data_IF_293801225476
#
_entry.id   IF_293801225476
#
_cell.length_a   1.000
_cell.length_b   1.000
_cell.length_c   1.000
_cell.angle_alpha   90.00
_cell.angle_beta   90.00
_cell.angle_gamma   90.00
#
_symmetry.space_group_name_H-M   'P 1'
#
loop_
_entity.id
_entity.type
_entity.pdbx_description
1 polymer ?
#
# COMPACT_ATOMS: atom_id res chain seq x y z
N UNK A 1 42.53 94.40 -89.10
CA UNK A 1 43.07 95.48 -89.51
C UNK A 1 42.33 96.95 -89.27
N UNK A 2 42.77 97.41 -88.69
CA UNK A 2 44.06 98.24 -88.17
C UNK A 2 44.95 97.88 -86.96
N UNK A 3 46.60 97.76 -87.13
CA UNK A 3 46.86 97.97 -85.99
C UNK A 3 47.74 99.15 -85.65
N UNK A 4 47.95 99.40 -84.57
CA UNK A 4 48.79 100.45 -83.76
C UNK A 4 48.48 100.29 -82.21
N UNK A 5 49.49 100.17 -81.45
CA UNK A 5 51.33 100.99 -81.71
C UNK A 5 51.08 100.16 -80.22
N UNK A 6 52.58 99.29 -80.26
CA UNK A 6 53.98 99.12 -79.52
C UNK A 6 54.74 99.73 -79.27
N UNK A 7 54.67 100.51 -77.95
CA UNK A 7 55.89 101.24 -77.76
C UNK A 7 56.38 101.03 -76.01
N UNK A 8 57.60 100.34 -76.16
CA UNK A 8 58.83 100.05 -75.20
C UNK A 8 57.70 99.85 -73.67
N UNK A 9 58.20 99.00 -73.16
CA UNK A 9 58.88 98.66 -71.73
C UNK A 9 60.17 99.04 -71.82
N UNK A 10 60.72 99.87 -70.92
CA UNK A 10 61.54 99.38 -70.16
C UNK A 10 61.79 99.14 -68.82
N UNK A 11 62.30 98.33 -68.33
CA UNK A 11 62.29 98.07 -67.30
C UNK A 11 62.95 99.18 -66.08
N UNK A 12 62.75 99.38 -64.95
CA UNK A 12 63.23 99.90 -63.74
C UNK A 12 62.23 99.25 -62.88
N UNK A 13 62.10 97.60 -62.37
CA UNK A 13 62.51 97.57 -60.87
C UNK A 13 63.80 98.15 -60.02
N UNK A 14 63.02 98.37 -58.65
CA UNK A 14 63.74 98.19 -57.48
C UNK A 14 64.29 99.98 -57.00
N UNK A 15 63.25 100.58 -57.01
CA UNK A 15 63.17 101.47 -55.80
C UNK A 15 62.05 101.26 -55.39
N UNK A 16 61.64 100.50 -54.37
CA UNK A 16 61.72 99.73 -53.10
C UNK A 16 61.93 101.23 -52.38
N UNK A 17 60.99 101.38 -51.34
CA UNK A 17 61.55 102.11 -50.09
C UNK A 17 62.26 103.45 -49.98
N UNK A 18 61.29 104.60 -49.84
CA UNK A 18 61.05 105.26 -49.14
C UNK A 18 59.90 106.06 -49.49
N UNK A 19 58.79 104.62 -49.54
CA UNK A 19 57.64 104.91 -48.44
C UNK A 19 57.64 105.36 -47.26
N UNK A 20 56.78 106.97 -46.86
CA UNK A 20 56.72 107.16 -45.23
C UNK A 20 57.00 105.88 -44.20
N UNK A 21 57.72 105.65 -43.72
CA UNK A 21 57.83 104.00 -42.74
C UNK A 21 56.14 103.60 -42.82
N UNK A 22 55.24 104.87 -42.11
CA UNK A 22 53.50 104.66 -41.95
C UNK A 22 53.38 103.93 -42.89
N UNK A 23 53.42 104.10 -43.91
CA UNK A 23 52.47 104.20 -45.33
C UNK A 23 52.46 102.36 -45.42
N UNK A 24 53.63 102.00 -45.46
CA UNK A 24 54.24 100.98 -45.55
C UNK A 24 53.71 100.03 -44.74
N UNK A 25 53.90 100.43 -43.73
CA UNK A 25 53.14 99.35 -42.14
C UNK A 25 51.66 99.32 -41.91
N UNK A 26 50.64 100.40 -42.22
CA UNK A 26 49.59 100.38 -42.48
C UNK A 26 49.04 99.30 -44.10
N UNK A 27 49.85 99.59 -44.98
CA UNK A 27 49.22 98.70 -45.84
C UNK A 27 49.65 97.11 -45.70
N UNK A 28 50.48 96.90 -44.82
CA UNK A 28 51.22 95.52 -44.41
C UNK A 28 49.82 94.95 -43.15
N UNK A 29 49.71 96.24 -42.39
CA UNK A 29 48.08 95.76 -41.61
C UNK A 29 46.73 95.87 -41.95
N UNK A 30 46.62 96.70 -43.39
CA UNK A 30 45.40 96.25 -43.94
C UNK A 30 45.50 94.95 -44.69
N UNK A 31 46.59 94.05 -44.97
CA UNK A 31 46.97 93.25 -45.61
C UNK A 31 46.75 91.87 -44.69
N UNK A 32 47.07 92.58 -43.66
CA UNK A 32 46.97 90.95 -42.11
C UNK A 32 45.46 91.28 -42.00
N UNK A 33 45.17 92.20 -41.73
CA UNK A 33 43.52 92.25 -41.49
C UNK A 33 42.55 91.99 -42.36
N UNK A 34 43.10 91.45 -43.38
CA UNK A 34 41.71 91.35 -44.62
C UNK A 34 42.31 89.70 -44.77
N UNK A 35 43.48 88.93 -44.25
CA UNK A 35 44.17 87.64 -44.40
C UNK A 35 42.94 87.10 -42.65
N UNK A 36 42.97 88.06 -41.56
CA UNK A 36 42.44 87.23 -40.32
C UNK A 36 40.86 87.34 -40.73
N UNK A 37 40.45 88.42 -41.17
CA UNK A 37 39.30 88.07 -41.41
C UNK A 37 38.60 87.30 -42.51
N UNK A 38 39.23 86.56 -43.18
CA UNK A 38 39.18 85.79 -44.37
C UNK A 38 39.11 84.73 -43.33
N UNK A 39 40.17 84.09 -42.45
CA UNK A 39 40.70 83.20 -42.09
C UNK A 39 39.32 83.14 -40.70
N UNK A 40 38.57 84.10 -39.92
CA UNK A 40 37.69 84.46 -38.87
C UNK A 40 37.01 83.44 -40.33
N UNK A 41 36.32 84.01 -41.10
CA UNK A 41 35.27 83.82 -41.64
C UNK A 41 35.22 82.62 -41.70
N UNK A 42 36.48 81.65 -42.33
CA UNK A 42 36.23 80.19 -42.45
C UNK A 42 36.05 79.48 -41.27
N UNK A 43 36.58 79.92 -40.36
CA UNK A 43 36.97 79.23 -39.01
C UNK A 43 35.25 79.38 -38.32
N UNK A 44 34.54 80.54 -38.46
CA UNK A 44 33.06 80.41 -38.72
C UNK A 44 31.85 79.90 -38.58
N UNK A 45 32.31 79.28 -40.28
CA UNK A 45 31.90 78.44 -40.94
C UNK A 45 32.09 76.96 -40.57
N UNK A 46 32.79 76.90 -40.15
CA UNK A 46 33.40 75.07 -39.69
C UNK A 46 32.88 75.30 -38.37
N UNK A 47 33.06 75.78 -37.33
CA UNK A 47 32.09 75.80 -35.95
C UNK A 47 30.72 75.70 -36.75
N UNK A 48 30.51 76.70 -37.10
CA UNK A 48 28.63 76.44 -37.28
C UNK A 48 28.45 75.16 -38.03
N UNK A 49 29.13 74.53 -39.23
CA UNK A 49 28.87 73.03 -40.07
C UNK A 49 29.16 71.78 -38.66
N UNK A 50 30.46 72.18 -37.65
CA UNK A 50 30.75 71.23 -36.42
C UNK A 50 28.85 71.17 -35.63
N UNK A 51 28.82 72.45 -35.34
CA UNK A 51 27.63 72.60 -34.50
C UNK A 51 26.26 71.73 -34.78
N UNK A 52 26.19 72.50 -36.19
CA UNK A 52 24.84 71.75 -36.86
C UNK A 52 24.97 70.16 -37.11
N UNK A 53 26.31 69.13 -37.19
CA UNK A 53 26.23 68.27 -36.90
C UNK A 53 26.40 67.28 -35.75
N UNK A 54 27.06 68.30 -34.76
CA UNK A 54 26.52 67.70 -33.82
C UNK A 54 24.88 67.87 -32.91
N UNK A 55 24.49 68.49 -33.06
CA UNK A 55 22.44 68.66 -33.16
C UNK A 55 22.28 67.54 -33.64
N UNK A 56 22.93 67.35 -34.67
CA UNK A 56 22.03 66.00 -35.46
C UNK A 56 22.12 65.03 -35.02
N UNK A 57 23.43 64.79 -34.59
CA UNK A 57 23.97 63.36 -33.85
C UNK A 57 22.98 63.45 -32.38
N UNK A 58 23.01 64.51 -31.67
CA UNK A 58 22.45 64.54 -30.47
C UNK A 58 20.34 64.24 -30.63
N UNK A 59 19.85 64.64 -31.53
CA UNK A 59 18.66 64.19 -31.80
C UNK A 59 18.63 62.96 -32.49
N UNK A 60 19.71 62.13 -33.14
CA UNK A 60 19.81 60.94 -33.16
C UNK A 60 19.60 59.64 -32.09
N UNK A 61 21.29 60.48 -30.81
CA UNK A 61 20.81 60.39 -29.69
C UNK A 61 19.87 59.91 -28.79
N UNK A 62 18.93 60.98 -28.90
CA UNK A 62 17.84 61.40 -28.14
C UNK A 62 16.79 60.22 -28.42
N UNK A 63 16.30 60.02 -29.83
CA UNK A 63 15.73 59.31 -30.53
C UNK A 63 16.03 57.59 -30.46
N UNK A 64 17.07 57.50 -30.28
CA UNK A 64 17.45 55.93 -30.13
C UNK A 64 17.34 55.88 -28.18
N UNK A 65 17.90 56.36 -27.78
CA UNK A 65 17.27 56.56 -25.79
C UNK A 65 16.20 56.23 -25.41
N UNK A 66 14.88 57.05 -26.40
CA UNK A 66 13.67 56.99 -26.10
C UNK A 66 13.08 55.72 -26.41
N UNK A 67 13.58 55.21 -27.76
CA UNK A 67 13.00 54.01 -28.09
C UNK A 67 13.79 52.56 -27.30
N UNK A 68 14.87 52.95 -26.88
CA UNK A 68 15.69 51.70 -25.87
C UNK A 68 14.67 51.95 -24.49
N UNK A 69 14.49 53.18 -24.27
CA UNK A 69 13.58 53.14 -22.79
C UNK A 69 12.06 52.51 -22.77
N UNK A 70 11.96 52.60 -24.05
CA UNK A 70 10.10 51.98 -24.47
C UNK A 70 10.68 50.45 -24.33
N UNK A 71 11.58 49.98 -25.23
CA UNK A 71 11.67 48.45 -25.27
C UNK A 71 12.22 47.96 -23.61
N UNK A 72 13.01 48.49 -22.68
CA UNK A 72 13.30 48.10 -21.32
C UNK A 72 11.74 48.42 -20.81
N UNK A 73 10.64 49.21 -20.76
CA UNK A 73 9.22 49.22 -20.50
C UNK A 73 8.62 48.17 -20.67
N UNK A 74 8.82 47.69 -21.91
CA UNK A 74 7.76 46.43 -22.44
C UNK A 74 8.78 45.06 -21.58
N UNK A 75 9.52 45.14 -21.61
CA UNK A 75 10.43 43.87 -21.26
C UNK A 75 10.45 43.88 -19.72
N UNK A 76 10.31 45.03 -18.88
CA UNK A 76 9.81 44.68 -17.24
C UNK A 76 8.49 44.30 -17.14
N UNK A 77 7.55 44.75 -18.31
CA UNK A 77 6.15 44.17 -17.88
C UNK A 77 5.94 42.84 -18.09
N UNK A 78 6.54 42.45 -19.02
CA UNK A 78 6.72 40.83 -19.55
C UNK A 78 7.24 39.90 -18.53
N UNK A 79 8.58 40.29 -17.93
CA UNK A 79 9.19 40.25 -16.43
C UNK A 79 8.36 40.11 -15.90
N UNK A 80 7.46 40.98 -15.50
CA UNK A 80 6.77 41.25 -14.18
C UNK A 80 5.58 40.09 -14.60
N UNK A 81 4.88 39.87 -15.78
CA UNK A 81 3.65 38.95 -16.39
C UNK A 81 4.38 37.75 -15.73
N UNK A 82 5.36 37.49 -16.52
CA UNK A 82 5.88 35.89 -16.18
C UNK A 82 6.13 35.55 -14.89
N UNK A 83 7.03 36.53 -14.21
CA UNK A 83 7.08 35.90 -12.40
C UNK A 83 5.48 35.82 -11.75
N UNK A 84 4.49 36.99 -12.33
CA UNK A 84 3.21 36.14 -11.47
C UNK A 84 2.41 34.70 -11.78
N UNK A 85 2.90 34.69 -13.05
CA UNK A 85 2.46 33.30 -13.92
C UNK A 85 3.41 32.12 -13.21
N UNK A 86 4.13 32.25 -12.90
CA UNK A 86 5.25 31.18 -12.14
C UNK A 86 4.90 31.37 -11.00
N UNK A 87 4.66 32.19 -9.60
CA UNK A 87 3.80 31.98 -9.11
C UNK A 87 2.67 31.17 -8.45
N UNK A 88 2.07 31.75 -9.84
CA UNK A 88 0.25 30.77 -9.67
C UNK A 88 0.29 30.08 -10.16
N UNK A 89 1.82 29.02 -10.74
CA UNK A 89 1.63 27.79 -11.30
C UNK A 89 2.43 26.87 -9.48
N UNK A 90 3.06 28.01 -9.07
CA UNK A 90 3.82 27.09 -7.81
C UNK A 90 3.16 27.09 -6.89
N UNK A 91 2.28 27.63 -6.93
CA UNK A 91 1.01 27.59 -5.69
C UNK A 91 0.11 26.66 -6.38
N UNK A 92 -0.48 26.38 -7.54
CA UNK A 92 -1.37 25.37 -8.01
C UNK A 92 -0.49 23.85 -7.89
N UNK A 93 0.94 23.93 -8.44
CA UNK A 93 2.05 22.55 -7.75
C UNK A 93 1.88 22.52 -6.26
N UNK A 94 1.96 23.42 -5.15
CA UNK A 94 2.16 22.88 -4.17
C UNK A 94 0.56 22.63 -3.89
N UNK A 95 -0.37 23.18 -4.25
CA UNK A 95 -1.88 22.58 -3.56
C UNK A 95 -1.75 21.02 -4.13
N UNK A 96 -1.16 20.85 -5.60
CA UNK A 96 -1.59 19.92 -5.73
C UNK A 96 -0.52 18.68 -5.08
N UNK A 97 0.42 19.03 -4.89
CA UNK A 97 1.18 17.98 -4.01
C UNK A 97 0.95 17.62 -3.14
N UNK A 98 0.43 18.67 -2.39
CA UNK A 98 -0.40 18.43 -0.48
C UNK A 98 -1.41 17.71 -0.97
N UNK A 99 -2.75 17.25 -1.94
CA UNK A 99 -3.55 17.01 -1.73
C UNK A 99 -2.93 15.61 -2.47
N UNK A 100 -2.27 15.66 -3.11
CA UNK A 100 -1.79 14.13 -3.43
C UNK A 100 -1.06 13.33 -2.28
N UNK A 101 -0.22 14.13 -1.44
CA UNK A 101 0.44 13.98 0.45
C UNK A 101 -0.92 13.09 0.65
N UNK A 102 -1.81 13.91 1.17
CA UNK A 102 -3.37 13.30 1.51
C UNK A 102 -3.96 12.38 1.29
N UNK A 103 -4.01 12.61 -0.16
CA UNK A 103 -4.43 10.82 -0.44
C UNK A 103 -3.60 9.80 0.19
N UNK A 104 -2.44 9.75 -0.38
CA UNK A 104 -1.24 8.77 -0.05
C UNK A 104 -1.67 8.59 1.67
N UNK A 105 -1.71 9.30 2.80
CA UNK A 105 -1.59 8.86 3.88
C UNK A 105 -2.85 8.52 4.20
N UNK A 106 -4.03 8.54 3.90
CA UNK A 106 -5.40 7.73 4.00
C UNK A 106 -5.29 6.47 3.15
N UNK A 107 -4.85 6.33 2.08
CA UNK A 107 -4.16 5.04 1.41
C UNK A 107 -3.49 4.01 2.25
N UNK A 108 -2.25 4.49 2.93
CA UNK A 108 -1.57 3.65 3.94
C UNK A 108 -2.21 3.61 5.26
N UNK A 109 -3.15 4.49 5.50
CA UNK A 109 -4.32 3.91 7.20
C UNK A 109 -4.97 2.84 6.53
N UNK A 110 -6.00 3.11 5.54
CA UNK A 110 -6.04 1.86 4.87
C UNK A 110 -5.70 0.76 4.67
N UNK A 111 -4.40 0.77 4.00
CA UNK A 111 -3.50 -0.78 3.92
C UNK A 111 -2.95 -0.78 5.54
N UNK A 112 -2.85 -0.39 6.67
CA UNK A 112 -2.55 -0.48 7.82
C UNK A 112 -3.53 -1.24 8.87
N UNK A 113 -4.95 -0.79 8.04
CA UNK A 113 -5.80 -1.45 9.02
C UNK A 113 -6.32 -2.53 8.10
N UNK A 114 -6.24 -3.27 7.07
CA UNK A 114 -6.09 -3.80 6.34
C UNK A 114 -5.41 -4.98 6.93
N UNK A 115 -4.26 -4.78 6.55
CA UNK A 115 -3.00 -5.03 7.33
C UNK A 115 -3.32 -5.90 8.75
N UNK A 116 -3.76 -5.25 9.93
CA UNK A 116 -4.16 -5.49 11.02
C UNK A 116 -5.55 -6.64 10.92
N UNK A 117 -6.35 -6.27 10.47
CA UNK A 117 -7.43 -7.09 10.18
C UNK A 117 -7.16 -9.03 9.84
N UNK A 118 -6.30 -8.74 8.60
CA UNK A 118 -5.83 -9.86 8.05
C UNK A 118 -4.64 -10.76 9.37
N UNK A 119 -4.31 -10.20 10.04
CA UNK A 119 -3.44 -10.65 11.10
C UNK A 119 -4.26 -11.68 11.91
N UNK A 120 -4.99 -10.58 12.70
CA UNK A 120 -6.41 -11.01 13.41
C UNK A 120 -6.93 -12.56 12.96
N UNK A 121 -7.46 -12.42 11.52
CA UNK A 121 -7.86 -13.47 10.82
C UNK A 121 -7.37 -14.73 10.75
N UNK A 122 -6.13 -14.43 10.38
CA UNK A 122 -5.38 -15.18 10.27
C UNK A 122 -4.76 -16.23 11.74
N UNK A 123 -4.97 -15.00 12.83
CA UNK A 123 -4.58 -16.06 14.12
C UNK A 123 -5.65 -16.49 14.51
N UNK A 124 -7.18 -15.85 14.72
CA UNK A 124 -8.18 -16.68 14.62
C UNK A 124 -8.44 -18.13 14.13
N UNK A 125 -7.97 -18.42 12.84
CA UNK A 125 -8.19 -19.63 11.77
C UNK A 125 -6.72 -20.59 12.03
N UNK A 126 -5.52 -19.99 12.76
CA UNK A 126 -4.63 -20.91 12.78
C UNK A 126 -5.18 -21.32 14.29
N UNK A 127 -5.66 -20.70 15.76
CA UNK A 127 -6.52 -21.23 16.65
C UNK A 127 -7.47 -22.39 16.27
N UNK A 128 -8.28 -21.63 15.70
CA UNK A 128 -9.64 -22.59 14.93
C UNK A 128 -9.07 -24.04 14.27
N UNK A 129 -8.14 -24.12 13.58
CA UNK A 129 -7.12 -25.26 13.41
C UNK A 129 -6.83 -26.11 14.33
N UNK A 130 -5.94 -25.52 15.18
CA UNK A 130 -5.69 -26.38 16.10
C UNK A 130 -6.31 -27.03 17.34
N UNK A 131 -7.27 -26.42 17.48
CA UNK A 131 -8.71 -26.99 18.35
C UNK A 131 -9.28 -27.93 17.75
N UNK A 132 -9.69 -27.77 16.49
CA UNK A 132 -10.10 -28.99 15.39
C UNK A 132 -9.54 -30.05 15.60
N UNK A 133 -7.96 -30.04 15.40
CA UNK A 133 -7.07 -31.13 15.29
C UNK A 133 -6.92 -31.79 16.80
N UNK A 134 -6.50 -30.95 17.70
CA UNK A 134 -7.12 -31.43 19.73
C UNK A 134 -8.10 -32.21 19.79
N UNK A 135 -9.66 -32.08 18.94
CA UNK A 135 -10.44 -32.95 18.97
C UNK A 135 -10.46 -33.70 17.92
N UNK A 136 -9.52 -33.82 16.78
CA UNK A 136 -9.78 -35.24 16.26
C UNK A 136 -9.14 -36.32 17.52
N UNK A 137 -7.67 -35.86 17.44
CA UNK A 137 -6.29 -36.38 18.59
C UNK A 137 -7.46 -37.04 19.52
N UNK A 138 -8.69 -36.38 20.24
CA UNK A 138 -8.82 -37.03 21.51
C UNK A 138 -10.17 -37.88 21.04
N UNK A 139 -10.70 -38.12 20.02
CA UNK A 139 -12.19 -38.54 19.29
C UNK A 139 -10.85 -39.64 18.70
N UNK A 140 -9.82 -39.91 18.20
CA UNK A 140 -8.52 -41.03 17.89
C UNK A 140 -8.46 -41.85 19.19
N UNK A 141 -8.43 -41.24 20.23
CA UNK A 141 -7.91 -42.03 21.63
C UNK A 141 -9.24 -42.49 21.91
N UNK A 142 -10.20 -41.96 22.31
CA UNK A 142 -11.41 -42.71 22.55
C UNK A 142 -11.86 -44.11 21.71
N UNK A 143 -11.75 -43.97 20.64
CA UNK A 143 -12.21 -44.67 19.05
C UNK A 143 -11.16 -46.37 19.60
N UNK A 144 -9.49 -45.51 19.93
CA UNK A 144 -9.03 -46.84 19.71
C UNK A 144 -8.87 -47.49 21.11
N UNK A 145 -9.23 -46.66 22.69
CA UNK A 145 -9.28 -47.33 24.09
C UNK A 145 -11.03 -48.51 23.60
N UNK A 146 -11.86 -48.09 22.82
CA UNK A 146 -13.16 -49.04 22.73
C UNK A 146 -12.59 -50.02 21.33
N UNK A 147 -11.95 -49.87 20.75
CA UNK A 147 -11.93 -51.30 20.03
C UNK A 147 -10.77 -51.73 20.90
N UNK A 148 -9.71 -51.42 21.53
CA UNK A 148 -9.27 -52.22 22.69
C UNK A 148 -10.11 -52.91 23.62
N UNK A 149 -11.21 -52.74 23.83
CA UNK A 149 -12.33 -52.96 24.86
C UNK A 149 -13.02 -54.21 24.25
N UNK A 150 -13.30 -54.06 22.72
CA UNK A 150 -14.18 -54.98 22.12
C UNK A 150 -13.39 -56.11 22.08
N UNK A 151 -11.97 -56.04 21.24
CA UNK A 151 -11.16 -57.19 21.48
C UNK A 151 -10.85 -58.19 22.27
N UNK A 152 -10.77 -56.96 23.43
CA UNK A 152 -11.23 -58.10 24.69
C UNK A 152 -12.33 -58.75 25.06
N UNK A 153 -13.78 -57.91 24.73
CA UNK A 153 -15.33 -58.78 25.06
C UNK A 153 -15.33 -60.09 23.67
N UNK A 154 -14.29 -59.68 22.58
CA UNK A 154 -14.60 -60.54 21.52
C UNK A 154 -14.27 -61.67 21.95
N UNK A 155 -12.67 -61.61 22.48
CA UNK A 155 -11.43 -62.96 23.05
C UNK A 155 -12.09 -63.25 24.33
N UNK A 156 -12.54 -63.10 25.57
CA UNK A 156 -13.66 -63.16 26.28
C UNK A 156 -14.86 -63.82 26.18
N UNK A 157 -15.34 -63.77 25.25
CA UNK A 157 -16.71 -64.48 24.31
C UNK A 157 -16.18 -65.78 23.81
N UNK A 158 -15.14 -65.32 22.57
CA UNK A 158 -15.12 -66.85 21.98
C UNK A 158 -13.99 -67.42 22.92
N UNK A 159 -14.31 -67.98 23.64
CA UNK A 159 -13.27 -68.68 25.05
C UNK A 159 -14.62 -69.63 25.16
N UNK A 160 -16.03 -69.61 25.94
CA UNK A 160 -16.82 -69.90 26.26
C UNK A 160 -17.63 -70.43 24.92
N UNK A 161 -17.75 -69.67 23.77
CA UNK A 161 -17.98 -70.17 22.51
C UNK A 161 -17.66 -71.17 21.97
N UNK A 162 -16.37 -71.90 22.13
CA UNK A 162 -15.52 -73.03 22.04
C UNK A 162 -15.53 -74.16 22.91
N UNK A 163 -16.65 -73.95 23.84
CA UNK A 163 -16.64 -74.96 25.02
C UNK A 163 -18.32 -75.54 24.70
N UNK A 164 -18.45 -74.64 24.40
CA UNK A 164 -20.28 -74.64 24.31
C UNK A 164 -20.51 -76.37 23.66
N UNK A 165 -19.82 -76.76 22.68
CA UNK A 165 -20.24 -77.81 21.94
C UNK A 165 -19.67 -79.07 22.71
N UNK A 166 -18.95 -78.70 23.47
CA UNK A 166 -18.39 -80.47 24.53
C UNK A 166 -19.28 -80.25 25.71
N UNK A 167 -20.37 -79.19 26.27
CA UNK A 167 -21.30 -78.99 26.96
C UNK A 167 -22.91 -79.68 26.67
N UNK A 168 -22.68 -79.15 25.32
CA UNK A 168 -23.65 -79.87 24.28
C UNK A 168 -24.07 -81.28 24.58
N UNK A 169 -22.63 -81.74 24.16
CA UNK A 169 -22.80 -83.60 23.70
C UNK A 169 -23.16 -84.00 25.63
N UNK A 170 -22.48 -83.53 26.36
CA UNK A 170 -22.56 -84.16 27.74
C UNK A 170 -24.27 -84.14 27.93
N UNK A 171 -25.16 -82.68 27.74
CA UNK A 171 -26.91 -82.45 27.54
C UNK A 171 -26.95 -83.70 27.10
N UNK A 172 -26.86 -83.67 25.59
CA UNK A 172 -27.45 -84.92 24.92
C UNK A 172 -27.24 -86.19 25.19
N UNK A 173 -26.25 -86.33 26.14
CA UNK A 173 -25.26 -87.84 26.70
C UNK A 173 -26.29 -88.68 27.98
N UNK A 174 -26.72 -87.09 28.70
CA UNK A 174 -27.70 -87.03 30.04
C UNK A 174 -29.14 -87.21 29.99
N UNK A 175 -29.65 -86.83 28.49
CA UNK A 175 -30.92 -86.98 28.19
C UNK A 175 -30.87 -88.17 27.61
N UNK A 176 -30.44 -88.46 26.97
CA UNK A 176 -30.17 -89.91 26.49
C UNK A 176 -30.31 -90.78 28.05
N UNK A 177 -29.50 -90.83 28.70
CA UNK A 177 -29.26 -91.98 29.80
C UNK A 177 -30.53 -91.60 30.95
N UNK A 178 -31.16 -90.26 30.37
CA UNK A 178 -32.68 -89.96 31.48
C UNK A 178 -34.04 -91.02 30.81
N UNK A 179 -33.91 -90.92 29.16
CA UNK A 179 -34.57 -91.83 28.42
C UNK A 179 -34.58 -93.55 28.56
N UNK A 180 -33.57 -93.93 28.87
CA UNK A 180 -33.24 -95.15 28.97
C UNK A 180 -33.57 -95.10 30.34
N UNK A 181 -33.46 -94.91 31.57
CA UNK A 181 -33.71 -94.97 32.68
C UNK A 181 -35.34 -94.62 33.30
N UNK A 182 -36.30 -94.08 32.12
CA UNK A 182 -37.40 -93.80 32.00
C UNK A 182 -37.88 -95.34 31.44
N UNK A 183 -37.41 -95.72 30.45
CA UNK A 183 -37.57 -96.57 29.35
C UNK A 183 -37.50 -98.16 30.17
N UNK A 184 -36.43 -98.50 30.87
CA UNK A 184 -36.25 -99.21 32.47
C UNK A 184 -37.25 -99.19 33.65
N UNK A 185 -37.72 -98.08 33.75
CA UNK A 185 -38.82 -97.90 34.47
C UNK A 185 -40.09 -97.89 34.43
N UNK A 186 -40.12 -97.88 32.58
CA UNK A 186 -41.44 -98.55 32.35
C UNK A 186 -41.45 -99.82 31.76
N UNK A 187 -39.95 -100.75 31.73
CA UNK A 187 -39.84 -101.66 31.61
C UNK A 187 -40.35 -102.65 33.05
N UNK A 188 -39.93 -101.80 34.03
CA UNK A 188 -39.81 -102.40 35.68
C UNK A 188 -41.39 -102.22 36.02
N UNK A 189 -42.05 -101.25 35.05
CA UNK A 189 -43.54 -101.39 35.17
C UNK A 189 -44.60 -102.42 34.81
N UNK A 190 -44.36 -103.59 34.19
CA UNK A 190 -45.17 -104.57 33.18
C UNK A 190 -44.86 -105.61 34.71
N UNK A 191 -44.24 -105.43 35.47
CA UNK A 191 -44.48 -106.53 36.63
C UNK A 191 -44.89 -105.94 37.99
N UNK A 192 -46.49 -105.30 38.19
CA UNK A 192 -46.84 -105.77 39.10
C UNK A 192 -46.97 -104.00 40.09
N UNK A 193 -48.19 -103.82 40.79
CA UNK A 193 -48.81 -102.79 41.50
C UNK A 193 -49.03 -101.92 42.76
N UNK A 194 -49.21 -100.96 42.32
CA UNK A 194 -50.03 -100.02 43.28
C UNK A 194 -49.26 -99.96 44.90
N UNK A 195 -49.24 -99.06 45.69
CA UNK A 195 -49.79 -98.67 46.77
C UNK A 195 -49.03 -96.91 46.92
N UNK A 196 -50.14 -96.36 46.77
CA UNK A 196 -50.89 -95.40 47.82
C UNK A 196 -50.02 -95.12 48.86
N UNK A 197 -50.43 -93.58 49.05
CA UNK A 197 -50.32 -92.58 50.06
C UNK A 197 -49.87 -91.30 51.05
N UNK A 198 -50.38 -90.21 50.71
CA UNK A 198 -49.48 -89.29 51.69
C UNK A 198 -48.86 -88.19 50.97
N UNK A 199 -49.47 -86.96 50.50
CA UNK A 199 -50.37 -86.31 51.83
C UNK A 199 -49.52 -85.42 52.67
N UNK A 200 -48.63 -84.82 52.63
CA UNK A 200 -48.81 -83.55 53.69
C UNK A 200 -48.50 -82.09 52.76
N UNK A 201 -49.22 -81.19 53.03
CA UNK A 201 -49.01 -80.16 52.60
C UNK A 201 -47.62 -79.38 53.10
N UNK A 202 -46.73 -79.26 52.48
CA UNK A 202 -45.80 -78.32 53.06
C UNK A 202 -45.81 -76.90 52.57
N UNK A 203 -46.16 -75.67 53.57
CA UNK A 203 -46.55 -74.71 54.08
C UNK A 203 -45.59 -73.70 52.94
N UNK A 204 -45.68 -73.31 51.97
CA UNK A 204 -45.21 -72.54 51.00
C UNK A 204 -44.11 -71.37 51.14
N UNK A 205 -44.57 -70.73 52.39
CA UNK A 205 -44.60 -69.98 53.61
C UNK A 205 -42.82 -69.97 54.22
N UNK A 206 -42.79 -71.17 55.07
CA UNK A 206 -41.36 -71.49 54.99
C UNK A 206 -40.10 -71.81 54.67
N UNK A 207 -40.35 -71.75 53.59
CA UNK A 207 -38.86 -72.10 52.48
C UNK A 207 -38.91 -70.91 52.30
N UNK A 208 -36.76 -70.97 52.77
CA UNK A 208 -36.02 -70.16 53.17
C UNK A 208 -35.84 -69.23 51.35
N UNK A 209 -36.14 -69.66 49.97
CA UNK A 209 -36.42 -69.03 49.10
C UNK A 209 -37.16 -67.60 49.57
N UNK A 210 -38.27 -67.69 49.71
CA UNK A 210 -39.52 -67.08 50.17
C UNK A 210 -39.37 -65.76 51.41
N UNK A 211 -38.31 -66.14 52.19
CA UNK A 211 -37.99 -65.30 52.75
C UNK A 211 -37.04 -64.64 52.67
N UNK A 212 -36.05 -64.45 51.64
CA UNK A 212 -34.99 -63.97 50.78
C UNK A 212 -35.81 -63.33 49.97
N UNK A 213 -36.37 -63.63 49.10
CA UNK A 213 -37.67 -63.02 48.29
C UNK A 213 -37.93 -61.58 49.19
N UNK A 214 -38.66 -61.95 50.42
CA UNK A 214 -39.52 -60.88 50.69
C UNK A 214 -38.40 -59.89 51.44
N UNK A 215 -37.41 -60.20 52.48
CA UNK A 215 -36.11 -59.01 52.44
C UNK A 215 -35.43 -58.32 50.93
N UNK A 216 -35.61 -59.16 50.19
CA UNK A 216 -35.24 -58.25 49.19
C UNK A 216 -35.84 -56.88 48.40
N UNK A 217 -37.31 -57.45 48.40
CA UNK A 217 -38.16 -56.58 48.62
C UNK A 217 -38.10 -55.85 49.28
N UNK A 218 -38.35 -55.45 50.73
CA UNK A 218 -38.60 -54.65 51.82
C UNK A 218 -36.77 -53.81 51.16
N UNK A 219 -35.89 -54.09 51.14
CA UNK A 219 -34.99 -53.80 51.02
C UNK A 219 -35.05 -52.65 49.43
N UNK A 220 -35.54 -52.81 48.57
CA UNK A 220 -35.98 -52.37 47.75
C UNK A 220 -36.80 -50.74 47.92
N UNK A 221 -37.93 -51.46 48.95
CA UNK A 221 -39.26 -50.41 49.32
C UNK A 221 -38.44 -49.22 50.41
N UNK A 222 -37.61 -49.65 51.07
CA UNK A 222 -36.67 -48.80 52.06
C UNK A 222 -35.84 -47.75 51.10
N UNK A 223 -35.11 -48.13 50.04
CA UNK A 223 -34.25 -47.19 48.99
C UNK A 223 -35.09 -46.51 48.27
N UNK A 224 -36.27 -46.70 47.89
CA UNK A 224 -37.66 -45.84 47.21
C UNK A 224 -38.12 -44.63 48.40
N UNK A 225 -38.11 -45.29 49.50
CA UNK A 225 -38.95 -44.29 50.53
C UNK A 225 -37.90 -42.89 51.11
N UNK A 226 -36.46 -42.81 50.65
CA UNK A 226 -35.73 -42.20 51.35
C UNK A 226 -35.31 -41.55 50.13
N UNK A 227 -35.89 -41.39 48.73
CA UNK A 227 -35.27 -39.86 48.29
C UNK A 227 -37.05 -39.45 47.89
#
# INVERSE_FOLDING_TARGET
MPVSEITAIPSSLSYSLELDPLLRDLFEKKLSLKRNVTAMATELKDARNRLASQELFLAQELEARKVAELKAKILEDEVSKLQKCLEDKDEQLRASLCSTEQDLIFEDDGVAKLRKGIRVLSAHWENRSKELESQLHKHRRTAQEMKRRVMRLELGIQEPRSRLPKLQRLREKRDRALTLDKEVRNQTAVEQPSCNGSGDKHNLWESSAFKLIASMSMLILFTLAKR
#
